data_IF_901678413526
#
_entry.id   IF_901678413526
#
_cell.length_a   1.000
_cell.length_b   1.000
_cell.length_c   1.000
_cell.angle_alpha   90.00
_cell.angle_beta   90.00
_cell.angle_gamma   90.00
#
_symmetry.space_group_name_H-M   'P 1'
#
loop_
_entity.id
_entity.type
_entity.pdbx_description
1 polymer ?
#
# COMPACT_ATOMS: atom_id res chain seq x y z
N UNK A 1 21.05 56.42 -1.26
CA UNK A 1 21.70 55.83 -0.27
C UNK A 1 20.59 54.64 0.27
N UNK A 2 21.32 53.70 -0.37
CA UNK A 2 20.36 51.81 0.00
C UNK A 2 21.60 51.44 0.81
N UNK A 3 21.25 50.78 2.36
CA UNK A 3 22.10 50.55 2.96
C UNK A 3 22.42 48.48 2.15
N UNK A 4 23.79 48.48 2.37
CA UNK A 4 24.11 47.21 2.47
C UNK A 4 24.10 46.58 3.94
N UNK A 5 23.33 45.19 3.38
CA UNK A 5 22.92 44.06 4.80
C UNK A 5 24.65 43.51 4.78
N UNK A 6 25.11 43.89 5.99
CA UNK A 6 26.17 42.93 6.20
C UNK A 6 25.75 41.52 6.78
N UNK A 7 26.39 40.60 6.25
CA UNK A 7 26.26 39.34 6.90
C UNK A 7 27.36 39.19 7.74
N UNK A 8 27.49 39.07 9.01
CA UNK A 8 28.08 38.98 9.54
C UNK A 8 28.39 37.06 9.82
N UNK A 9 28.84 36.51 9.27
CA UNK A 9 29.05 34.65 9.83
C UNK A 9 29.52 34.85 11.26
N UNK A 10 29.00 34.28 12.36
CA UNK A 10 29.37 33.51 13.81
C UNK A 10 29.63 32.66 13.75
N UNK A 11 30.61 32.48 13.00
CA UNK A 11 31.02 30.85 13.71
C UNK A 11 32.52 30.59 14.81
N UNK A 12 32.08 31.16 15.85
CA UNK A 12 32.77 30.70 16.85
C UNK A 12 33.40 29.31 17.25
N UNK A 13 34.44 29.21 16.63
CA UNK A 13 35.62 27.87 16.81
C UNK A 13 36.25 27.93 18.09
N UNK A 14 35.10 27.08 18.92
CA UNK A 14 36.14 26.67 20.67
C UNK A 14 37.37 26.09 20.38
N UNK A 15 37.83 26.54 20.88
CA UNK A 15 39.71 25.75 20.40
C UNK A 15 40.04 24.37 21.83
N UNK A 16 39.58 23.11 21.14
CA UNK A 16 39.84 22.22 21.95
C UNK A 16 39.34 20.70 21.45
N UNK A 17 39.41 19.56 20.37
CA UNK A 17 38.95 18.18 20.72
C UNK A 17 38.00 18.14 19.67
N UNK A 18 38.59 17.39 19.31
CA UNK A 18 38.02 16.03 17.97
C UNK A 18 36.18 16.65 17.56
N UNK A 19 36.05 16.96 16.24
CA UNK A 19 34.75 16.94 15.75
C UNK A 19 35.28 15.63 15.19
N UNK A 20 34.16 14.36 15.29
CA UNK A 20 34.49 13.25 14.81
C UNK A 20 33.45 13.35 13.67
N UNK A 21 33.83 13.32 12.47
CA UNK A 21 32.83 13.22 11.00
C UNK A 21 32.51 11.63 11.02
N UNK A 22 31.53 11.29 11.32
CA UNK A 22 31.03 10.05 11.33
C UNK A 22 30.14 9.99 9.48
N UNK A 23 31.38 10.04 8.72
CA UNK A 23 30.70 8.94 7.27
C UNK A 23 30.14 7.76 7.28
N UNK A 24 28.88 7.90 7.64
CA UNK A 24 28.21 6.65 7.59
C UNK A 24 28.26 5.73 6.20
N UNK A 25 29.12 5.26 5.33
CA UNK A 25 28.42 4.12 4.79
C UNK A 25 27.19 3.62 4.09
N UNK A 26 26.02 4.28 3.38
CA UNK A 26 25.37 3.58 3.61
C UNK A 26 25.30 2.20 2.63
N UNK A 27 25.59 1.46 2.95
CA UNK A 27 25.58 0.04 2.19
C UNK A 27 23.93 -0.17 1.34
N UNK A 28 24.02 0.47 0.29
CA UNK A 28 22.48 -0.17 -0.61
C UNK A 28 22.21 -1.33 -0.74
N UNK A 29 20.99 -1.97 0.22
CA UNK A 29 20.77 -2.68 0.88
C UNK A 29 20.00 -3.09 -1.02
N UNK A 30 19.92 -3.74 -2.02
CA UNK A 30 19.10 -3.98 -3.06
C UNK A 30 18.11 -4.47 -2.47
N UNK A 31 16.97 -4.21 -2.57
CA UNK A 31 15.55 -4.44 -2.06
C UNK A 31 15.25 -4.91 -3.46
N UNK A 32 15.18 -6.21 -3.73
CA UNK A 32 13.98 -6.92 -4.95
C UNK A 32 12.81 -6.44 -5.02
N UNK A 33 12.46 -5.62 -6.07
CA UNK A 33 11.08 -4.99 -5.84
C UNK A 33 10.14 -6.01 -6.39
N UNK A 34 9.70 -6.60 -5.66
CA UNK A 34 8.88 -7.31 -6.36
C UNK A 34 7.47 -6.80 -7.00
N UNK A 35 6.22 -7.41 -7.66
CA UNK A 35 5.37 -6.42 -8.29
C UNK A 35 3.73 -6.50 -7.43
N UNK A 36 4.37 -7.14 -6.52
CA UNK A 36 3.49 -7.56 -5.04
C UNK A 36 2.72 -5.87 -4.60
N UNK A 37 1.62 -5.99 -3.83
CA UNK A 37 1.36 -5.23 -3.15
C UNK A 37 1.86 -4.40 -2.19
N UNK A 38 2.12 -3.18 -2.55
CA UNK A 38 3.04 -2.35 -1.53
C UNK A 38 2.63 -1.14 -0.75
N UNK A 39 2.92 -0.59 0.22
CA UNK A 39 2.58 0.49 0.72
C UNK A 39 1.01 0.50 1.68
N UNK A 40 0.15 -0.28 1.82
CA UNK A 40 -0.54 -1.20 2.66
C UNK A 40 -0.92 -0.46 3.84
N UNK A 41 -1.94 0.44 4.07
CA UNK A 41 -2.05 1.30 5.20
C UNK A 41 -3.94 0.85 5.19
N UNK A 42 -4.17 -0.22 6.74
CA UNK A 42 -5.18 0.04 7.13
C UNK A 42 -5.81 1.29 7.25
N UNK A 43 -7.07 2.19 7.06
CA UNK A 43 -7.71 3.14 7.15
C UNK A 43 -8.72 3.08 8.11
N UNK A 44 -9.59 1.82 7.61
CA UNK A 44 -10.88 1.42 8.32
C UNK A 44 -11.15 -0.23 8.87
N UNK A 45 -11.57 -0.24 10.31
CA UNK A 45 -11.82 -1.88 10.27
C UNK A 45 -10.50 -2.36 10.87
N UNK A 46 -9.96 -3.17 10.98
CA UNK A 46 -8.78 -4.44 11.54
C UNK A 46 -8.23 -5.18 10.36
N UNK A 47 -7.03 -5.36 10.13
CA UNK A 47 -6.12 -6.26 9.01
C UNK A 47 -4.77 -6.22 9.84
N UNK A 48 -4.35 -7.14 9.49
CA UNK A 48 -2.75 -7.37 9.58
C UNK A 48 -2.49 -7.73 8.27
N UNK A 49 -1.29 -6.94 7.66
CA UNK A 49 -0.91 -7.22 6.55
C UNK A 49 0.76 -8.07 6.87
N UNK A 50 1.04 -9.21 6.05
CA UNK A 50 2.28 -9.85 6.15
C UNK A 50 3.01 -10.35 4.66
N UNK A 51 4.05 -10.08 4.00
CA UNK A 51 4.45 -10.29 3.27
C UNK A 51 6.22 -11.02 3.19
N UNK A 52 5.95 -12.14 2.53
CA UNK A 52 7.18 -13.56 2.29
C UNK A 52 7.81 -13.42 0.82
N UNK A 53 8.25 -13.17 0.45
CA UNK A 53 9.06 -13.33 -1.05
C UNK A 53 7.96 -13.19 -2.11
N UNK A 54 7.36 -13.87 -2.49
CA UNK A 54 6.12 -14.19 -3.91
C UNK A 54 4.41 -13.52 -2.94
N UNK A 55 4.78 -14.10 -1.48
CA UNK A 55 3.28 -14.33 -1.27
C UNK A 55 3.01 -12.89 -0.35
N UNK A 56 1.97 -12.68 -0.25
CA UNK A 56 1.26 -11.62 0.60
C UNK A 56 0.23 -11.99 1.58
N UNK A 57 0.15 -11.62 2.55
CA UNK A 57 -1.12 -12.57 3.41
C UNK A 57 -1.75 -11.24 4.52
N UNK A 58 -3.06 -11.32 4.48
CA UNK A 58 -4.10 -10.02 4.89
C UNK A 58 -4.67 -10.70 6.08
N UNK A 59 -4.70 -10.84 6.88
CA UNK A 59 -5.58 -11.15 8.10
C UNK A 59 -6.45 -10.26 8.60
N UNK A 60 -7.66 -10.34 8.19
CA UNK A 60 -8.83 -9.26 8.62
C UNK A 60 -9.49 -9.77 9.50
N UNK A 61 -9.53 -9.10 10.73
CA UNK A 61 -10.94 -9.24 11.99
C UNK A 61 -11.66 -8.88 12.26
N UNK A 62 -12.20 -7.93 10.87
CA UNK A 62 -13.41 -7.07 11.52
C UNK A 62 -13.92 -7.69 10.16
N UNK A 63 -15.57 -7.62 10.02
CA UNK A 63 -16.58 -7.80 8.94
C UNK A 63 -16.10 -7.08 7.59
N UNK A 64 -15.98 -5.85 8.35
CA UNK A 64 -15.52 -4.98 6.58
C UNK A 64 -14.08 -4.62 7.27
N UNK A 65 -13.10 -3.87 5.88
CA UNK A 65 -11.82 -3.22 6.53
C UNK A 65 -11.46 -2.80 5.30
N UNK A 66 -11.03 -1.66 5.27
CA UNK A 66 -10.72 -0.59 4.30
C UNK A 66 -8.97 -0.70 4.28
N UNK A 67 -8.20 -0.73 2.97
CA UNK A 67 -6.78 -0.65 2.88
C UNK A 67 -6.49 0.08 2.18
N UNK A 68 -5.65 1.00 2.30
CA UNK A 68 -5.37 2.17 1.22
C UNK A 68 -3.90 1.20 0.40
N UNK A 69 -3.89 1.60 -0.40
CA UNK A 69 -2.40 1.18 -1.49
C UNK A 69 -1.27 2.24 -2.47
N UNK A 70 -0.20 1.93 -1.95
CA UNK A 70 0.65 2.97 -3.11
C UNK A 70 0.18 2.35 -4.55
N UNK A 71 0.47 0.81 -4.05
CA UNK A 71 0.36 0.21 -5.27
C UNK A 71 -0.30 -1.51 -4.85
N UNK A 72 -0.95 -1.76 -5.73
CA UNK A 72 -1.94 -3.02 -6.03
C UNK A 72 -2.08 -4.46 -6.91
N UNK A 73 -0.71 -4.66 -7.52
CA UNK A 73 -0.41 -5.36 -8.41
C UNK A 73 -0.17 -7.19 -8.28
N UNK A 74 -0.16 -7.95 -8.89
CA UNK A 74 0.04 -9.21 -8.58
C UNK A 74 0.76 -9.71 -9.71
N UNK A 75 2.33 -9.84 -9.69
CA UNK A 75 2.73 -10.79 -10.97
C UNK A 75 2.32 -12.15 -11.23
N UNK A 76 2.86 -12.88 -12.10
CA UNK A 76 2.06 -14.02 -12.10
C UNK A 76 2.65 -15.34 -11.46
N UNK A 77 3.59 -14.87 -10.57
CA UNK A 77 4.27 -16.43 -9.82
C UNK A 77 3.49 -15.04 -8.10
N UNK A 78 3.08 -14.61 -7.93
CA UNK A 78 2.59 -14.08 -6.65
C UNK A 78 1.14 -14.23 -6.04
N UNK A 79 1.04 -14.36 -5.19
CA UNK A 79 -0.19 -14.96 -4.46
C UNK A 79 -0.73 -13.59 -3.49
N UNK A 80 -1.64 -13.13 -3.59
CA UNK A 80 -2.17 -12.58 -2.30
C UNK A 80 -3.67 -13.46 -1.93
N UNK A 81 -3.04 -13.72 -0.59
CA UNK A 81 -4.31 -14.49 0.22
C UNK A 81 -5.18 -13.08 1.52
N UNK A 82 -6.05 -13.38 1.57
CA UNK A 82 -7.11 -12.89 2.53
C UNK A 82 -7.57 -13.86 3.31
N UNK A 83 -7.31 -13.86 4.52
CA UNK A 83 -8.07 -14.38 5.69
C UNK A 83 -8.77 -13.53 6.45
N UNK A 84 -10.25 -13.95 5.66
CA UNK A 84 -11.15 -12.90 6.11
C UNK A 84 -12.39 -13.55 7.32
N UNK A 85 -13.22 -12.94 8.46
CA UNK A 85 -13.80 -13.96 9.10
C UNK A 85 -14.92 -14.94 8.87
N UNK A 86 -15.33 -14.63 7.97
CA UNK A 86 -16.69 -15.51 6.96
C UNK A 86 -16.36 -14.78 5.77
N UNK A 87 -17.53 -15.51 5.02
CA UNK A 87 -17.83 -15.40 3.59
C UNK A 87 -18.36 -14.06 3.41
N UNK A 88 -19.45 -13.60 4.25
CA UNK A 88 -19.69 -11.85 3.83
C UNK A 88 -18.62 -10.59 3.85
N UNK A 89 -17.88 -11.35 4.40
CA UNK A 89 -16.73 -10.19 4.97
C UNK A 89 -16.20 -9.34 3.85
N UNK A 90 -15.82 -7.97 4.44
CA UNK A 90 -15.64 -6.99 2.74
C UNK A 90 -14.12 -7.02 3.10
N UNK A 91 -13.19 -6.98 2.24
CA UNK A 91 -11.72 -6.15 2.28
C UNK A 91 -11.66 -5.54 1.07
N UNK A 92 -12.32 -4.19 1.04
CA UNK A 92 -11.89 -2.99 -0.02
C UNK A 92 -10.17 -2.41 0.05
N UNK A 93 -9.69 -2.61 -1.24
CA UNK A 93 -8.74 -2.44 -1.19
C UNK A 93 -8.55 -0.70 -2.60
N UNK A 94 -8.23 0.01 -1.81
CA UNK A 94 -8.26 1.17 -2.47
C UNK A 94 -6.71 1.83 -2.82
N UNK A 95 -6.66 1.72 -4.32
CA UNK A 95 -5.04 2.48 -4.55
C UNK A 95 -5.13 4.08 -4.66
N UNK A 96 -4.45 3.89 -4.04
CA UNK A 96 -3.96 5.71 -3.45
C UNK A 96 -2.92 6.78 -4.78
N UNK A 97 -2.26 5.37 -5.41
CA UNK A 97 -1.40 5.66 -6.04
C UNK A 97 -1.36 5.97 -7.69
N UNK A 98 -0.41 6.40 -8.48
CA UNK A 98 -1.16 6.64 -9.83
C UNK A 98 -0.72 5.55 -10.96
N UNK A 99 -0.71 3.84 -10.26
CA UNK A 99 -0.53 3.47 -11.88
C UNK A 99 -1.61 2.44 -11.08
N UNK A 100 -2.28 1.56 -12.49
CA UNK A 100 -3.10 0.43 -12.80
C UNK A 100 -2.70 -0.46 -11.61
N UNK A 101 -3.86 -0.94 -11.45
CA UNK A 101 -3.68 -2.80 -11.02
C UNK A 101 -4.09 -3.84 -12.04
N UNK A 102 -2.70 -4.09 -11.72
CA UNK A 102 -2.30 -5.13 -12.65
C UNK A 102 -2.29 -6.77 -12.45
N UNK A 103 -3.37 -7.82 -12.23
CA UNK A 103 -3.65 -9.22 -11.64
C UNK A 103 -3.10 -10.48 -12.69
N UNK A 104 -1.98 -10.65 -12.79
CA UNK A 104 -1.39 -11.63 -13.58
C UNK A 104 -1.12 -12.83 -12.76
N UNK A 105 -1.18 -12.99 -11.21
CA UNK A 105 -0.82 -13.58 -10.07
C UNK A 105 -2.77 -14.30 -9.58
N UNK A 106 -2.38 -15.34 -8.78
CA UNK A 106 -3.72 -15.42 -7.87
C UNK A 106 -3.61 -14.60 -6.72
N UNK A 107 -5.21 -14.48 -6.51
CA UNK A 107 -5.54 -13.63 -5.39
C UNK A 107 -6.89 -14.74 -4.97
N UNK A 108 -6.65 -14.99 -3.65
CA UNK A 108 -7.66 -15.85 -2.74
C UNK A 108 -8.12 -15.09 -1.62
N UNK A 109 -9.57 -15.40 -1.47
CA UNK A 109 -10.08 -14.44 -0.25
C UNK A 109 -11.33 -16.23 0.24
N UNK A 110 -11.41 -16.13 1.64
CA UNK A 110 -12.48 -16.81 1.51
C UNK A 110 -14.23 -15.99 1.82
N UNK A 111 -14.05 -14.31 1.86
CA UNK A 111 -15.22 -13.87 1.64
C UNK A 111 -14.74 -12.88 0.57
N UNK A 112 -15.22 -11.33 0.24
CA UNK A 112 -15.10 -10.70 -0.93
C UNK A 112 -13.73 -9.56 -0.68
N UNK A 113 -13.42 -9.26 -2.00
CA UNK A 113 -12.42 -8.56 -2.32
C UNK A 113 -13.16 -7.72 -3.62
N UNK A 114 -12.73 -5.97 -2.64
CA UNK A 114 -13.17 -4.85 -4.05
C UNK A 114 -12.12 -4.29 -4.06
N UNK A 115 -11.86 -3.87 -5.17
CA UNK A 115 -10.30 -3.19 -6.10
C UNK A 115 -11.01 -1.87 -6.52
N UNK A 116 -10.56 -0.84 -5.83
CA UNK A 116 -11.22 0.65 -6.51
C UNK A 116 -9.26 1.14 -6.86
N UNK A 117 -9.05 1.25 -8.75
CA UNK A 117 -8.63 2.11 -8.58
C UNK A 117 -8.87 2.81 -9.95
N UNK A 118 -8.71 4.40 -9.80
CA UNK A 118 -8.85 5.35 -10.60
C UNK A 118 -8.27 5.24 -12.21
N UNK A 119 -6.98 4.26 -11.83
CA UNK A 119 -6.43 4.54 -13.09
C UNK A 119 -6.61 3.66 -13.89
N UNK A 120 -7.36 2.20 -13.38
CA UNK A 120 -7.85 0.46 -13.79
C UNK A 120 -7.39 -0.17 -13.56
N UNK A 121 -8.35 -1.31 -13.26
CA UNK A 121 -8.31 -2.76 -13.06
C UNK A 121 -7.61 -3.69 -14.18
N UNK A 122 -6.43 -4.78 -14.51
CA UNK A 122 -6.41 -5.38 -15.77
C UNK A 122 -6.59 -6.61 -14.95
N UNK A 123 -7.20 -7.84 -15.39
CA UNK A 123 -6.68 -9.33 -15.05
C UNK A 123 -6.48 -9.86 -16.32
N UNK A 124 -5.31 -9.94 -16.31
CA UNK A 124 -3.84 -10.86 -17.19
C UNK A 124 -4.65 -12.27 -17.76
N UNK A 125 -3.87 -12.67 -18.33
CA UNK A 125 -4.29 -13.98 -19.08
C UNK A 125 -3.96 -14.97 -18.00
N UNK A 126 -3.21 -15.13 -16.96
CA UNK A 126 -2.88 -15.81 -16.02
C UNK A 126 -3.38 -15.72 -14.90
N UNK A 127 -4.44 -14.86 -14.07
CA UNK A 127 -4.98 -14.33 -13.56
C UNK A 127 -5.86 -15.10 -12.97
N UNK A 128 -5.98 -15.83 -10.86
CA UNK A 128 -6.20 -16.78 -10.82
C UNK A 128 -7.16 -16.08 -9.57
N UNK A 129 -8.51 -15.73 -10.06
CA UNK A 129 -9.25 -15.35 -8.82
C UNK A 129 -10.17 -16.17 -7.84
N UNK A 130 -10.19 -16.51 -6.98
CA UNK A 130 -10.96 -17.42 -6.16
C UNK A 130 -11.27 -16.70 -4.79
N UNK A 131 -12.37 -16.20 -4.53
CA UNK A 131 -12.93 -15.00 -3.68
C UNK A 131 -14.83 -15.56 -3.48
N UNK A 132 -15.16 -15.06 -2.27
CA UNK A 132 -16.30 -15.52 -2.52
C UNK A 132 -17.32 -14.54 -3.15
N UNK A 133 -16.45 -13.01 -3.52
CA UNK A 133 -17.17 -11.96 -4.35
C UNK A 133 -15.94 -10.98 -5.21
N UNK A 134 -16.13 -10.48 -5.63
CA UNK A 134 -14.72 -9.56 -6.53
C UNK A 134 -15.84 -8.09 -7.09
N UNK A 135 -15.49 -7.01 -7.04
CA UNK A 135 -15.96 -6.02 -7.00
C UNK A 135 -14.50 -5.93 -7.69
N UNK A 136 -14.37 -4.93 -8.67
CA UNK A 136 -13.43 -4.15 -9.77
C UNK A 136 -13.82 -2.50 -9.84
N UNK A 137 -13.63 -1.75 -9.63
CA UNK A 137 -13.76 -0.43 -9.94
C UNK A 137 -13.18 0.87 -10.25
N UNK A 138 -13.29 1.30 -11.26
CA UNK A 138 -12.44 2.81 -11.11
C UNK A 138 -13.10 4.14 -10.40
N UNK A 139 -14.10 3.90 -9.72
CA UNK A 139 -14.45 4.79 -8.83
C UNK A 139 -14.54 5.06 -7.52
N UNK A 140 -14.46 6.01 -6.66
CA UNK A 140 -13.98 5.65 -5.42
C UNK A 140 -15.44 5.71 -4.81
N UNK A 141 -15.38 4.85 -3.54
CA UNK A 141 -15.80 5.19 -2.66
C UNK A 141 -15.68 5.32 -1.47
N UNK A 142 -16.12 5.97 -0.50
CA UNK A 142 -15.05 6.76 0.93
C UNK A 142 -15.37 5.83 2.13
N UNK A 143 -14.75 5.81 2.92
CA UNK A 143 -14.27 4.61 4.39
C UNK A 143 -15.86 5.16 5.06
N UNK A 144 -16.13 5.95 5.20
CA UNK A 144 -17.74 6.36 5.90
C UNK A 144 -19.25 6.05 5.02
N UNK A 145 -18.79 5.96 3.75
CA UNK A 145 -20.20 5.05 2.73
C UNK A 145 -20.33 3.60 2.66
N UNK A 146 -18.68 3.17 2.87
CA UNK A 146 -18.25 1.75 3.06
C UNK A 146 -18.52 1.34 3.92
N UNK A 147 -18.85 1.87 5.32
CA UNK A 147 -18.97 1.51 6.94
C UNK A 147 -20.54 1.27 6.67
N UNK A 148 -21.07 2.75 6.46
CA UNK A 148 -22.02 2.86 6.56
C UNK A 148 -23.24 2.16 5.36
N UNK A 149 -22.09 1.25 4.52
CA UNK A 149 -23.08 0.28 3.23
C UNK A 149 -23.76 0.94 2.34
N UNK A 150 -23.51 2.59 2.33
CA UNK A 150 -24.05 3.00 1.21
C UNK A 150 -23.06 2.97 -0.01
N UNK A 151 -23.06 2.27 -1.16
CA UNK A 151 -22.60 2.13 -2.10
C UNK A 151 -22.40 2.54 -3.29
N UNK A 152 -22.55 3.72 -3.39
CA UNK A 152 -22.64 4.65 -4.59
C UNK A 152 -21.25 4.79 -5.17
N UNK A 153 -21.22 5.03 -6.20
CA UNK A 153 -19.97 5.72 -6.97
C UNK A 153 -20.39 6.34 -8.08
#
# INVERSE_FOLDING_TARGET
MKRLIDFSSRFRILKGGKISLVVSALLGTTTLTFAAPSGGVVTSGSANISSSGKVTNITQNSSKVSINWNKFNIAKDEIVNFKQPNVKSIALNRVIGNEKSIINGALNANGQVWILNSNGVLFGKNAKINTAGLLATTKNLSDEDFNAGNYTF
#
